data_IF_831562032596
#
_entry.id   IF_831562032596
#
_cell.length_a   1.000
_cell.length_b   1.000
_cell.length_c   1.000
_cell.angle_alpha   90.00
_cell.angle_beta   90.00
_cell.angle_gamma   90.00
#
_symmetry.space_group_name_H-M   'P 1'
#
loop_
_entity.id
_entity.type
_entity.pdbx_description
1 polymer ?
#
# COMPACT_ATOMS: atom_id res chain seq x y z
N UNK A 1 24.24 -52.39 -1.95
CA UNK A 1 23.23 -51.48 -0.57
C UNK A 1 22.37 -50.57 -1.42
N UNK A 2 21.11 -50.48 -1.77
CA UNK A 2 20.70 -49.77 -2.94
C UNK A 2 19.67 -49.18 -1.72
N UNK A 3 19.72 -47.86 -1.81
CA UNK A 3 18.91 -46.61 -0.99
C UNK A 3 17.52 -46.50 -1.67
N UNK A 4 16.45 -46.87 -1.18
CA UNK A 4 14.98 -46.55 -1.52
C UNK A 4 15.03 -45.07 -1.50
N UNK A 5 14.37 -44.56 -2.45
CA UNK A 5 14.40 -43.18 -2.69
C UNK A 5 12.77 -43.12 -2.32
N UNK A 6 12.45 -42.57 -0.97
CA UNK A 6 10.54 -42.69 -0.21
C UNK A 6 10.25 -41.50 -1.72
N UNK A 7 8.87 -42.09 -2.74
CA UNK A 7 8.40 -41.83 -3.51
C UNK A 7 7.47 -40.56 -2.75
N UNK A 8 7.67 -39.28 -2.59
CA UNK A 8 6.97 -38.06 -1.92
C UNK A 8 5.08 -38.52 -3.00
N UNK A 9 3.84 -39.14 -2.19
CA UNK A 9 2.60 -39.24 -2.58
C UNK A 9 2.48 -37.76 -3.10
N UNK A 10 1.53 -37.40 -4.10
CA UNK A 10 1.19 -36.13 -4.52
C UNK A 10 -0.09 -35.11 -3.44
N UNK A 11 0.56 -34.28 -2.96
CA UNK A 11 -0.56 -34.30 -1.82
C UNK A 11 -2.23 -33.95 -2.60
N UNK A 12 -3.09 -34.04 -2.21
CA UNK A 12 -4.21 -34.51 -2.53
C UNK A 12 -5.20 -32.88 -2.22
N UNK A 13 -5.03 -32.21 -3.36
CA UNK A 13 -5.76 -30.48 -3.28
C UNK A 13 -7.12 -30.74 -2.63
N UNK A 14 -7.31 -30.60 -1.25
CA UNK A 14 -8.64 -31.07 -0.71
C UNK A 14 -9.92 -29.30 -1.37
N UNK A 15 -10.70 -29.79 -1.75
CA UNK A 15 -11.57 -28.64 -2.12
C UNK A 15 -12.61 -28.68 -0.57
N UNK A 16 -13.32 -27.53 -0.26
CA UNK A 16 -14.11 -27.14 0.75
C UNK A 16 -15.26 -27.62 -0.68
N UNK A 17 -16.57 -28.21 0.21
CA UNK A 17 -17.97 -28.92 -0.31
C UNK A 17 -18.67 -28.36 0.49
N UNK A 18 -19.92 -27.49 0.14
CA UNK A 18 -21.03 -27.08 1.04
C UNK A 18 -22.04 -27.79 0.91
N UNK A 19 -22.79 -28.94 1.72
CA UNK A 19 -23.95 -29.67 1.63
C UNK A 19 -25.04 -29.12 2.70
N UNK A 20 -26.36 -29.84 1.79
CA UNK A 20 -27.43 -29.50 2.32
C UNK A 20 -28.04 -31.06 2.40
N UNK A 21 -28.64 -31.42 3.74
CA UNK A 21 -29.19 -33.19 3.60
C UNK A 21 -30.27 -32.58 4.51
N UNK A 22 -31.18 -34.32 4.88
CA UNK A 22 -32.37 -34.03 5.73
C UNK A 22 -31.29 -35.28 6.95
N UNK A 23 -31.74 -34.58 8.15
CA UNK A 23 -31.42 -35.56 9.22
C UNK A 23 -32.24 -36.97 8.89
N UNK A 24 -32.00 -38.19 10.05
CA UNK A 24 -33.20 -39.08 10.40
C UNK A 24 -34.37 -38.80 10.92
N UNK A 25 -34.42 -37.18 11.73
CA UNK A 25 -35.83 -36.76 11.77
C UNK A 25 -36.30 -35.76 10.48
N UNK A 26 -36.00 -36.10 9.58
CA UNK A 26 -36.47 -35.13 8.47
C UNK A 26 -36.25 -33.79 8.25
N UNK A 27 -35.49 -33.17 9.30
CA UNK A 27 -35.21 -31.46 9.60
C UNK A 27 -33.86 -31.48 8.09
N UNK A 28 -33.77 -30.41 7.74
CA UNK A 28 -32.87 -30.00 6.90
C UNK A 28 -31.35 -28.89 7.37
N UNK A 29 -30.79 -29.95 7.21
CA UNK A 29 -29.08 -29.88 7.89
C UNK A 29 -28.02 -29.40 6.81
N UNK A 30 -27.56 -28.18 7.49
CA UNK A 30 -26.48 -27.53 5.99
C UNK A 30 -25.09 -27.96 7.30
N UNK A 31 -23.91 -27.92 5.84
CA UNK A 31 -22.59 -28.13 6.57
C UNK A 31 -21.84 -27.74 5.34
N UNK A 32 -20.69 -26.99 6.01
CA UNK A 32 -19.20 -27.52 4.79
C UNK A 32 -18.44 -28.22 5.74
N UNK A 33 -17.96 -29.02 4.39
CA UNK A 33 -16.45 -30.10 4.50
C UNK A 33 -15.84 -29.92 3.35
N UNK A 34 -14.44 -30.38 4.08
CA UNK A 34 -13.09 -30.58 3.01
C UNK A 34 -12.89 -31.88 2.67
N UNK A 35 -12.81 -31.95 1.34
CA UNK A 35 -12.55 -33.23 0.81
C UNK A 35 -11.98 -33.20 -0.55
N UNK A 36 -11.16 -34.79 -1.00
CA UNK A 36 -10.68 -34.18 -2.34
C UNK A 36 -11.63 -34.35 -3.67
N UNK A 37 -12.90 -34.94 -3.39
CA UNK A 37 -13.77 -34.95 -4.39
C UNK A 37 -15.57 -34.91 -3.36
N UNK A 38 -16.28 -34.57 -4.20
CA UNK A 38 -17.54 -34.60 -4.02
C UNK A 38 -18.04 -36.18 -3.50
N UNK A 39 -17.76 -37.03 -4.41
CA UNK A 39 -18.19 -38.19 -3.79
C UNK A 39 -17.52 -39.24 -2.65
N UNK A 40 -16.38 -38.01 -2.01
CA UNK A 40 -16.54 -38.58 -0.77
C UNK A 40 -16.64 -37.81 0.37
N UNK A 41 -17.69 -36.88 0.03
CA UNK A 41 -18.11 -35.47 0.74
C UNK A 41 -19.58 -36.34 0.85
N UNK A 42 -20.11 -36.87 0.02
CA UNK A 42 -21.30 -37.15 0.08
C UNK A 42 -20.99 -39.04 0.63
N UNK A 43 -20.00 -39.34 0.71
CA UNK A 43 -19.78 -40.98 1.32
C UNK A 43 -20.00 -40.96 2.54
N UNK A 44 -19.45 -39.77 3.58
CA UNK A 44 -19.33 -39.14 4.24
C UNK A 44 -20.32 -38.82 5.12
N UNK A 45 -21.27 -37.94 4.34
CA UNK A 45 -22.32 -37.43 4.96
C UNK A 45 -23.41 -38.63 5.25
N UNK A 46 -23.05 -39.29 4.33
CA UNK A 46 -24.40 -40.98 4.22
C UNK A 46 -23.96 -41.73 5.55
N UNK A 47 -22.59 -41.62 5.87
CA UNK A 47 -22.18 -42.50 7.24
C UNK A 47 -23.01 -41.73 8.32
N UNK A 48 -22.86 -40.11 8.04
CA UNK A 48 -23.74 -39.63 9.42
C UNK A 48 -25.02 -39.76 9.85
N UNK A 49 -26.03 -40.72 8.16
CA UNK A 49 -27.11 -41.03 8.27
C UNK A 49 -28.04 -39.75 7.71
N UNK A 50 -27.16 -38.51 6.79
CA UNK A 50 -28.04 -37.91 6.80
C UNK A 50 -28.08 -38.40 4.61
N UNK A 51 -29.58 -38.28 4.61
CA UNK A 51 -29.96 -38.21 3.07
C UNK A 51 -30.13 -37.53 2.08
N UNK A 52 -30.83 -37.56 1.10
CA UNK A 52 -30.97 -36.48 0.21
C UNK A 52 -30.18 -35.35 -0.13
N UNK A 53 -28.97 -35.32 0.30
CA UNK A 53 -27.97 -34.66 -0.09
C UNK A 53 -27.65 -33.68 -1.26
N UNK A 54 -27.71 -32.34 -1.11
CA UNK A 54 -26.97 -31.73 -1.85
C UNK A 54 -25.91 -31.29 -2.04
N UNK A 55 -24.83 -31.50 -2.83
CA UNK A 55 -22.88 -31.26 -2.30
C UNK A 55 -22.94 -30.20 -3.41
N UNK A 56 -22.37 -28.83 -3.18
CA UNK A 56 -21.85 -27.93 -3.98
C UNK A 56 -20.10 -27.64 -3.42
N UNK A 57 -19.53 -27.62 -4.56
CA UNK A 57 -18.37 -27.04 -4.67
C UNK A 57 -18.76 -25.87 -4.72
N UNK A 58 -17.57 -25.62 -3.45
CA UNK A 58 -17.41 -24.05 -2.87
C UNK A 58 -16.15 -23.51 -4.00
N UNK A 59 -16.15 -22.83 -4.73
CA UNK A 59 -15.33 -22.16 -5.74
C UNK A 59 -15.54 -21.37 -4.57
N UNK A 60 -13.75 -21.49 -4.07
CA UNK A 60 -13.27 -20.41 -3.20
C UNK A 60 -13.29 -19.20 -3.79
N UNK A 61 -14.06 -17.85 -3.67
CA UNK A 61 -13.86 -16.79 -3.88
C UNK A 61 -12.13 -16.44 -3.97
N UNK A 62 -11.45 -15.94 -4.33
CA UNK A 62 -10.30 -15.65 -4.11
C UNK A 62 -9.90 -15.14 -2.91
N UNK A 63 -9.89 -15.11 -1.87
CA UNK A 63 -9.84 -14.51 -0.77
C UNK A 63 -9.57 -13.21 -0.95
N UNK A 64 -10.09 -12.45 -0.45
CA UNK A 64 -10.04 -11.04 -0.43
C UNK A 64 -8.54 -10.36 0.18
N UNK A 65 -8.13 -9.98 -0.15
CA UNK A 65 -7.08 -9.46 -0.24
C UNK A 65 -6.80 -8.73 1.03
N UNK A 66 -6.07 -9.03 1.98
CA UNK A 66 -5.30 -8.48 3.54
C UNK A 66 -4.60 -7.47 3.23
N UNK A 67 -5.67 -6.28 3.52
CA UNK A 67 -5.20 -4.93 3.42
C UNK A 67 -4.69 -4.19 4.81
N UNK A 68 -3.28 -3.29 4.96
CA UNK A 68 -3.13 -2.69 5.82
C UNK A 68 -4.15 -2.03 7.09
N UNK A 69 -5.37 -2.13 6.62
CA UNK A 69 -6.29 -1.23 7.26
C UNK A 69 -7.13 -2.48 7.91
N UNK A 70 -7.70 -3.49 7.64
CA UNK A 70 -7.77 -4.70 8.19
C UNK A 70 -6.70 -5.05 9.44
N UNK A 71 -5.40 -4.58 9.30
CA UNK A 71 -4.43 -5.37 10.25
C UNK A 71 -4.42 -4.32 11.64
N UNK A 72 -4.91 -2.61 11.26
CA UNK A 72 -5.00 -1.77 11.77
C UNK A 72 -6.48 -2.02 12.68
N UNK A 73 -7.14 -2.67 12.23
CA UNK A 73 -8.70 -2.68 12.88
C UNK A 73 -8.68 -4.10 13.92
N UNK A 74 -8.21 -4.76 13.89
CA UNK A 74 -7.99 -5.93 14.24
C UNK A 74 -6.93 -5.74 15.63
N UNK A 75 -6.04 -4.63 15.45
CA UNK A 75 -5.04 -4.61 16.42
C UNK A 75 -5.64 -3.21 17.39
N UNK A 76 -6.38 -2.96 16.91
CA UNK A 76 -7.06 -2.11 17.58
C UNK A 76 -8.37 -2.54 18.10
N UNK A 77 -8.77 -3.73 17.39
CA UNK A 77 -9.53 -4.31 18.43
C UNK A 77 -9.39 -5.91 19.89
N UNK A 78 -8.08 -6.11 19.23
CA UNK A 78 -7.47 -6.97 20.34
C UNK A 78 -7.23 -6.19 21.62
N UNK A 79 -6.55 -4.54 21.00
CA UNK A 79 -6.09 -4.09 22.27
C UNK A 79 -7.05 -3.59 23.12
N UNK A 80 -7.85 -3.08 22.42
CA UNK A 80 -9.51 -2.95 23.04
C UNK A 80 -9.86 -3.95 24.53
N UNK A 81 -9.96 -5.22 23.83
CA UNK A 81 -10.15 -6.70 24.21
C UNK A 81 -9.27 -6.79 25.50
N UNK A 82 -8.11 -6.79 25.41
CA UNK A 82 -7.32 -6.96 26.47
C UNK A 82 -7.24 -5.87 27.43
N UNK A 83 -7.01 -4.77 26.77
CA UNK A 83 -7.44 -3.42 27.86
C UNK A 83 -8.33 -3.61 29.18
N UNK A 84 -9.77 -4.64 28.27
CA UNK A 84 -10.86 -4.80 29.30
C UNK A 84 -10.71 -6.04 29.87
N UNK A 85 -9.51 -6.68 29.65
CA UNK A 85 -9.66 -7.63 30.70
C UNK A 85 -9.84 -9.04 29.86
N UNK A 86 -10.24 -9.56 28.60
CA UNK A 86 -10.59 -10.50 27.49
C UNK A 86 -9.53 -11.29 27.50
N UNK A 87 -9.32 -12.21 28.05
CA UNK A 87 -8.29 -13.15 27.63
C UNK A 87 -7.59 -13.52 26.20
N UNK A 88 -6.56 -13.11 25.85
CA UNK A 88 -5.50 -13.01 24.64
C UNK A 88 -6.13 -13.99 23.34
N UNK A 89 -6.28 -15.33 23.80
CA UNK A 89 -6.96 -16.39 23.12
C UNK A 89 -8.53 -16.25 22.85
N UNK A 90 -9.30 -15.85 23.55
CA UNK A 90 -10.69 -15.81 23.80
C UNK A 90 -10.71 -14.42 22.45
N UNK A 91 -10.20 -12.91 22.66
CA UNK A 91 -10.00 -12.24 21.58
C UNK A 91 -9.35 -12.19 20.74
N UNK A 92 -8.85 -13.18 20.56
CA UNK A 92 -8.41 -13.93 18.71
C UNK A 92 -9.67 -14.58 18.21
N UNK A 93 -10.35 -15.47 19.33
CA UNK A 93 -11.85 -16.11 18.80
C UNK A 93 -12.79 -14.89 18.58
N UNK A 94 -13.13 -13.92 19.07
CA UNK A 94 -14.19 -12.75 18.81
C UNK A 94 -13.79 -12.10 17.41
N UNK A 95 -12.56 -12.06 17.43
CA UNK A 95 -12.30 -11.14 16.20
C UNK A 95 -11.85 -11.64 15.14
N UNK A 96 -11.53 -12.93 15.35
CA UNK A 96 -11.01 -14.04 13.78
C UNK A 96 -12.50 -14.56 13.59
N UNK A 97 -13.68 -14.48 14.23
CA UNK A 97 -15.26 -14.64 13.46
C UNK A 97 -15.59 -13.38 13.54
N UNK A 98 -15.79 -12.32 14.04
CA UNK A 98 -16.50 -11.67 13.74
C UNK A 98 -15.98 -10.25 12.52
N UNK A 99 -14.53 -11.08 12.06
CA UNK A 99 -14.00 -10.33 10.83
C UNK A 99 -14.59 -9.96 9.65
N UNK A 100 -14.78 -8.95 8.86
CA UNK A 100 -15.69 -8.78 7.64
C UNK A 100 -14.98 -9.35 6.40
N UNK A 101 -13.60 -9.35 6.65
CA UNK A 101 -12.90 -10.13 5.73
C UNK A 101 -12.24 -11.91 5.98
N UNK A 102 -13.02 -12.70 5.63
CA UNK A 102 -12.66 -14.10 5.78
C UNK A 102 -11.67 -14.37 6.04
N UNK A 103 -10.11 -13.64 5.01
CA UNK A 103 -9.26 -14.25 4.46
C UNK A 103 -8.54 -13.39 6.22
N UNK A 104 -8.60 -12.64 6.99
CA UNK A 104 -7.97 -12.16 8.05
C UNK A 104 -8.72 -12.73 8.83
N UNK A 105 -9.91 -13.28 9.49
CA UNK A 105 -10.71 -14.77 10.53
C UNK A 105 -9.56 -15.43 10.30
N UNK A 106 -9.65 -16.25 9.09
CA UNK A 106 -8.92 -17.16 8.80
C UNK A 106 -7.53 -17.06 9.44
N UNK A 107 -6.65 -16.02 9.06
CA UNK A 107 -5.75 -15.65 9.50
C UNK A 107 -5.30 -15.82 11.02
N UNK A 108 -6.34 -14.86 11.79
CA UNK A 108 -6.42 -14.96 13.11
C UNK A 108 -6.91 -15.82 13.85
N UNK A 109 -7.53 -16.84 13.36
CA UNK A 109 -7.69 -18.20 14.12
C UNK A 109 -6.68 -19.28 13.68
N UNK A 110 -5.58 -18.81 12.52
CA UNK A 110 -4.41 -19.95 12.35
C UNK A 110 -3.35 -19.53 13.34
N UNK A 111 -2.98 -17.84 13.79
CA UNK A 111 -2.47 -17.47 15.18
C UNK A 111 -2.70 -17.98 16.07
N UNK A 112 -4.18 -18.02 16.31
CA UNK A 112 -4.67 -18.75 17.64
C UNK A 112 -4.06 -19.80 18.03
N UNK A 113 -4.37 -20.21 16.94
CA UNK A 113 -4.06 -22.23 16.82
C UNK A 113 -2.38 -22.18 17.29
N UNK A 114 -1.65 -21.61 16.74
CA UNK A 114 -0.48 -21.63 16.59
C UNK A 114 0.41 -21.10 18.44
N UNK A 115 -0.21 -20.07 18.81
CA UNK A 115 -0.47 -19.76 20.37
C UNK A 115 -0.88 -20.50 21.15
N UNK A 116 -2.10 -21.31 21.34
CA UNK A 116 -2.77 -22.51 21.67
C UNK A 116 -1.74 -23.66 21.86
N UNK A 117 -0.66 -23.83 21.19
CA UNK A 117 0.15 -25.19 21.19
C UNK A 117 1.65 -24.45 21.22
N UNK A 118 1.78 -23.24 21.99
CA UNK A 118 2.36 -23.24 23.00
C UNK A 118 3.76 -22.01 22.28
N UNK A 119 3.64 -21.72 21.25
CA UNK A 119 4.34 -20.52 20.53
C UNK A 119 4.02 -19.32 20.76
N UNK A 120 5.22 -18.08 21.43
CA UNK A 120 4.69 -16.91 21.58
C UNK A 120 4.07 -16.47 20.49
N UNK A 121 3.27 -15.18 21.14
CA UNK A 121 2.10 -14.02 20.09
C UNK A 121 3.45 -13.85 18.83
N UNK A 122 4.36 -13.32 19.20
CA UNK A 122 5.47 -12.78 18.37
C UNK A 122 6.32 -13.83 17.32
N UNK A 123 6.28 -14.95 17.83
CA UNK A 123 6.71 -16.26 16.71
C UNK A 123 5.32 -16.63 16.20
N UNK A 124 4.13 -16.72 16.34
CA UNK A 124 3.60 -16.48 15.68
C UNK A 124 3.09 -15.43 14.76
N UNK A 125 3.18 -14.43 14.91
CA UNK A 125 2.95 -13.47 13.95
C UNK A 125 4.28 -13.33 12.68
N UNK A 126 5.35 -13.51 13.04
CA UNK A 126 6.60 -13.93 12.13
C UNK A 126 6.65 -14.86 11.47
N UNK A 127 5.79 -15.71 11.06
CA UNK A 127 5.44 -16.60 10.44
C UNK A 127 4.97 -16.06 9.11
N UNK A 128 4.12 -14.67 9.57
CA UNK A 128 3.47 -13.91 8.03
C UNK A 128 4.11 -12.57 8.11
N UNK A 129 5.24 -12.64 7.48
CA UNK A 129 6.04 -11.55 7.01
C UNK A 129 5.13 -10.37 6.14
N UNK A 130 4.48 -10.65 5.57
CA UNK A 130 3.40 -9.92 4.65
C UNK A 130 2.70 -8.85 5.00
N UNK A 131 2.27 -9.43 6.44
CA UNK A 131 0.87 -8.78 7.02
C UNK A 131 1.13 -8.14 8.78
N UNK A 132 2.74 -8.79 9.16
CA UNK A 132 2.97 -8.29 10.37
C UNK A 132 4.68 -8.19 10.04
N UNK A 133 5.59 -6.85 9.66
CA UNK A 133 6.34 -6.53 9.87
C UNK A 133 7.21 -6.35 11.22
N UNK A 134 8.29 -6.33 10.96
CA UNK A 134 9.48 -6.68 12.22
C UNK A 134 8.84 -5.48 13.24
N UNK A 135 8.86 -4.45 13.30
CA UNK A 135 8.07 -3.91 14.12
C UNK A 135 7.34 -3.94 15.27
N UNK A 136 6.26 -4.65 14.08
CA UNK A 136 5.15 -5.42 15.17
C UNK A 136 5.76 -6.25 15.99
N UNK A 137 5.72 -7.40 15.30
CA UNK A 137 6.75 -8.64 15.74
C UNK A 137 7.79 -8.53 16.97
N UNK A 138 8.76 -7.40 17.03
CA UNK A 138 9.52 -6.61 18.21
C UNK A 138 8.90 -6.37 19.07
N UNK A 139 7.52 -5.19 19.29
CA UNK A 139 7.26 -4.32 19.49
C UNK A 139 5.99 -5.67 20.85
N UNK A 140 5.09 -6.70 20.08
CA UNK A 140 4.37 -8.06 20.88
C UNK A 140 5.07 -8.30 21.37
N UNK A 141 6.81 -8.70 20.90
CA UNK A 141 7.62 -9.22 21.49
C UNK A 141 8.02 -8.60 23.16
N UNK A 142 8.12 -7.33 23.08
CA UNK A 142 8.64 -6.76 24.18
C UNK A 142 7.47 -6.52 25.31
N UNK A 143 5.86 -6.52 24.48
CA UNK A 143 4.66 -6.87 25.18
C UNK A 143 4.89 -8.06 26.36
N UNK A 144 4.93 -9.25 25.81
CA UNK A 144 4.76 -10.73 26.28
C UNK A 144 6.12 -10.61 27.01
N UNK A 145 7.05 -9.90 27.02
CA UNK A 145 8.27 -10.42 27.69
C UNK A 145 8.29 -9.66 29.24
N UNK A 146 7.56 -8.38 29.32
CA UNK A 146 7.25 -7.60 30.06
C UNK A 146 6.49 -7.62 30.72
N UNK A 147 5.05 -8.38 30.34
CA UNK A 147 3.57 -8.71 30.79
C UNK A 147 2.75 -7.74 30.60
N UNK A 148 3.03 -6.68 29.64
CA UNK A 148 2.57 -4.88 29.44
C UNK A 148 2.11 -5.40 27.42
N UNK A 149 1.60 -6.63 27.59
CA UNK A 149 0.97 -7.00 25.89
C UNK A 149 -0.31 -6.18 25.58
N UNK A 150 -1.18 -5.73 26.28
CA UNK A 150 -2.26 -4.73 26.32
C UNK A 150 -2.48 -3.53 25.72
N UNK A 151 -1.23 -2.54 26.51
CA UNK A 151 -0.55 -1.39 26.25
C UNK A 151 0.57 -1.17 25.03
N UNK A 152 1.07 -2.32 24.69
CA UNK A 152 1.68 -2.21 23.66
C UNK A 152 0.83 -2.02 22.52
N UNK A 153 -0.06 -3.68 22.22
CA UNK A 153 -0.80 -3.03 21.32
C UNK A 153 -1.79 -2.09 20.95
N UNK A 154 -2.20 -1.29 22.14
CA UNK A 154 -2.39 -0.17 21.77
C UNK A 154 -1.95 1.03 21.38
N UNK A 155 -0.35 1.14 21.44
CA UNK A 155 0.51 1.87 21.09
C UNK A 155 0.46 1.28 19.75
N UNK A 156 0.55 0.40 19.38
CA UNK A 156 1.08 -0.56 18.26
C UNK A 156 -0.17 0.07 17.38
N UNK A 157 -1.65 0.18 17.85
CA UNK A 157 -2.71 0.22 16.93
C UNK A 157 -3.03 1.44 16.61
N UNK A 158 -2.82 2.53 17.39
CA UNK A 158 -2.72 4.03 17.46
C UNK A 158 -1.28 4.23 16.57
N UNK A 159 -0.23 3.61 16.56
CA UNK A 159 1.15 3.76 14.80
C UNK A 159 0.38 3.27 13.98
N UNK A 160 -0.62 2.13 13.51
CA UNK A 160 -0.79 1.45 12.32
C UNK A 160 -1.59 3.13 11.94
N UNK A 161 -2.52 3.00 12.47
CA UNK A 161 -3.96 3.73 12.43
C UNK A 161 -3.46 5.34 11.97
N UNK A 162 -2.49 5.86 12.30
CA UNK A 162 -1.71 7.25 12.39
C UNK A 162 -1.07 7.05 10.49
N UNK A 163 -0.35 6.02 10.65
CA UNK A 163 0.94 5.93 9.70
C UNK A 163 -0.70 5.82 8.04
N UNK A 164 -1.53 5.06 8.45
CA UNK A 164 -2.77 4.76 7.67
C UNK A 164 -3.40 6.15 7.41
N UNK A 165 -3.29 6.92 8.23
CA UNK A 165 -3.86 8.16 8.15
C UNK A 165 -3.43 9.34 7.30
N UNK A 166 -2.18 9.61 7.07
CA UNK A 166 -1.41 10.00 6.29
C UNK A 166 -0.97 9.66 4.67
N UNK A 167 -1.06 8.14 4.90
CA UNK A 167 -1.09 7.59 3.43
C UNK A 167 -2.63 7.40 2.95
N UNK A 168 -3.86 7.40 3.70
CA UNK A 168 -5.12 7.73 2.83
C UNK A 168 -5.05 9.11 2.30
N UNK A 169 -4.69 10.11 2.98
CA UNK A 169 -4.74 11.75 2.74
C UNK A 169 -3.94 11.94 1.68
N UNK A 170 -2.90 11.51 1.71
CA UNK A 170 -2.09 11.76 0.35
C UNK A 170 -2.75 11.14 -0.90
N UNK A 171 -3.26 10.31 -0.62
CA UNK A 171 -3.59 8.69 -1.80
C UNK A 171 -5.57 10.04 -2.04
N UNK A 172 -5.93 10.81 -1.26
CA UNK A 172 -7.42 11.73 -1.55
C UNK A 172 -7.02 12.45 -2.17
N UNK A 173 -5.85 13.38 -1.57
CA UNK A 173 -5.47 14.55 -2.41
C UNK A 173 -5.16 14.03 -3.72
N UNK A 174 -4.68 12.97 -4.34
CA UNK A 174 -3.82 12.93 -5.57
C UNK A 174 -5.20 12.25 -6.12
N UNK A 175 -6.27 12.17 -6.10
CA UNK A 175 -7.54 11.31 -6.76
C UNK A 175 -8.05 12.35 -7.64
N UNK A 176 -8.34 13.54 -7.16
CA UNK A 176 -8.91 14.62 -8.08
C UNK A 176 -7.72 15.41 -9.24
N UNK A 177 -6.53 15.52 -9.50
CA UNK A 177 -5.27 16.05 -10.41
C UNK A 177 -5.82 14.81 -11.27
N UNK A 178 -5.36 13.70 -10.63
CA UNK A 178 -5.38 12.38 -11.62
C UNK A 178 -6.54 11.98 -12.37
N UNK A 179 -7.88 12.26 -11.66
CA UNK A 179 -8.77 11.94 -12.35
C UNK A 179 -9.20 12.90 -13.71
N UNK A 180 -8.81 14.22 -13.59
CA UNK A 180 -8.88 15.33 -14.05
C UNK A 180 -7.94 14.98 -15.37
N UNK A 181 -6.08 14.57 -14.99
CA UNK A 181 -5.82 14.05 -16.03
C UNK A 181 -6.16 13.23 -16.96
N UNK A 182 -7.24 12.21 -16.38
CA UNK A 182 -7.70 10.99 -17.09
C UNK A 182 -8.90 11.62 -18.25
N UNK A 183 -9.39 12.54 -17.30
CA UNK A 183 -10.63 12.94 -18.44
C UNK A 183 -10.24 13.98 -19.77
N UNK A 184 -9.24 14.71 -19.39
CA UNK A 184 -8.63 15.45 -20.41
C UNK A 184 -7.77 14.35 -21.00
N UNK A 185 -7.13 13.80 -20.75
CA UNK A 185 -6.73 12.75 -21.93
C UNK A 185 -7.64 12.20 -23.02
N UNK A 186 -8.37 11.34 -22.59
CA UNK A 186 -9.56 11.26 -23.04
C UNK A 186 -10.02 12.09 -24.21
N UNK A 187 -10.66 13.10 -23.40
CA UNK A 187 -10.99 14.08 -24.48
C UNK A 187 -10.07 14.79 -25.82
N UNK A 188 -8.54 14.48 -25.37
CA UNK A 188 -7.58 15.03 -26.23
C UNK A 188 -7.88 13.67 -27.32
N UNK A 189 -7.67 12.17 -26.95
CA UNK A 189 -7.83 11.27 -27.81
C UNK A 189 -8.72 10.96 -28.95
N UNK A 190 -10.16 11.26 -27.68
CA UNK A 190 -11.78 12.04 -28.80
C UNK A 190 -10.99 12.70 -29.99
N UNK A 191 -10.66 14.29 -29.52
CA UNK A 191 -10.50 14.78 -30.46
C UNK A 191 -9.33 14.80 -31.76
N UNK A 192 -8.40 14.05 -31.16
CA UNK A 192 -7.39 13.66 -31.91
C UNK A 192 -7.91 12.19 -33.45
N UNK A 193 -9.07 11.50 -32.69
CA UNK A 193 -9.45 10.11 -33.48
C UNK A 193 -10.52 10.83 -34.29
N UNK A 194 -11.12 11.46 -33.53
CA UNK A 194 -12.67 11.49 -34.48
C UNK A 194 -12.34 13.19 -35.06
N UNK A 195 -12.22 14.55 -34.04
CA UNK A 195 -12.61 15.78 -34.57
C UNK A 195 -11.33 16.28 -35.75
N UNK A 196 -10.20 15.90 -35.47
CA UNK A 196 -9.22 16.62 -36.11
C UNK A 196 -8.80 15.68 -37.79
N UNK A 197 -9.39 14.42 -38.01
CA UNK A 197 -9.52 14.28 -38.97
C UNK A 197 -10.78 14.59 -40.12
N UNK A 198 -11.94 14.52 -39.02
CA UNK A 198 -12.88 15.25 -40.26
C UNK A 198 -13.06 16.56 -40.99
N UNK A 199 -12.30 17.43 -40.09
CA UNK A 199 -11.81 18.60 -40.27
C UNK A 199 -10.66 18.56 -41.69
N UNK A 200 -9.40 17.55 -41.41
CA UNK A 200 -8.58 17.60 -42.56
C UNK A 200 -9.31 17.23 -44.17
N UNK A 201 -10.47 16.27 -43.85
CA UNK A 201 -11.52 16.22 -45.29
C UNK A 201 -12.28 17.33 -46.00
N UNK A 202 -12.33 18.42 -44.89
CA UNK A 202 -13.02 19.69 -45.19
C UNK A 202 -12.27 20.39 -45.69
N UNK A 203 -10.84 20.46 -45.01
CA UNK A 203 -9.75 21.18 -45.59
C UNK A 203 -9.59 21.16 -47.13
N UNK A 204 -9.29 19.53 -47.17
CA UNK A 204 -8.87 19.48 -48.65
C UNK A 204 -10.04 19.50 -49.46
N UNK A 205 -10.99 19.41 -49.35
CA UNK A 205 -12.13 20.05 -50.24
C UNK A 205 -11.77 21.54 -50.43
N UNK A 206 -10.95 22.15 -49.75
CA UNK A 206 -10.81 24.25 -50.12
C UNK A 206 -9.73 24.07 -50.91
N UNK A 207 -9.01 23.38 -51.23
CA UNK A 207 -7.52 23.71 -51.85
C UNK A 207 -6.84 24.55 -51.19
N UNK A 208 -6.26 24.83 -49.89
CA UNK A 208 -6.04 26.38 -49.35
C UNK A 208 -4.85 25.66 -48.78
N UNK A 209 -3.45 26.53 -49.17
CA UNK A 209 -2.31 26.20 -47.84
C UNK A 209 -2.77 26.09 -46.47
N UNK A 210 -2.69 25.10 -45.98
CA UNK A 210 -3.08 25.22 -44.21
C UNK A 210 -1.82 25.61 -43.76
N UNK A 211 -2.04 26.65 -42.89
CA UNK A 211 -1.30 26.57 -41.43
C UNK A 211 -0.31 25.81 -41.32
N UNK A 212 0.97 26.64 -40.95
CA UNK A 212 2.03 25.50 -40.00
C UNK A 212 1.58 24.67 -38.87
N UNK A 213 0.57 25.55 -37.70
CA UNK A 213 0.36 24.73 -36.46
C UNK A 213 -0.83 23.61 -37.01
N UNK A 214 -1.75 23.82 -37.99
CA UNK A 214 -2.32 23.21 -38.72
C UNK A 214 -1.95 21.74 -38.81
N UNK A 215 -1.07 22.11 -39.28
CA UNK A 215 -0.22 20.52 -40.29
C UNK A 215 0.26 19.89 -38.87
N UNK A 216 0.87 20.35 -38.08
CA UNK A 216 1.29 19.78 -36.66
C UNK A 216 0.50 19.10 -36.20
N UNK A 217 -0.41 19.75 -35.99
CA UNK A 217 -1.62 18.97 -35.03
C UNK A 217 -2.56 17.79 -36.31
N UNK A 218 -2.19 17.69 -37.20
CA UNK A 218 -2.38 17.13 -38.34
C UNK A 218 -2.23 15.85 -38.56
N UNK A 219 -0.84 16.15 -38.69
CA UNK A 219 0.25 15.08 -38.57
C UNK A 219 0.53 14.27 -37.09
N UNK A 220 0.29 15.54 -35.64
CA UNK A 220 0.18 13.99 -34.70
C UNK A 220 -1.10 13.48 -34.65
N UNK A 221 -2.00 13.62 -35.12
CA UNK A 221 -3.61 13.43 -35.45
C UNK A 221 -3.35 11.63 -36.08
N UNK A 222 -2.80 12.12 -37.23
CA UNK A 222 -2.66 10.89 -38.27
C UNK A 222 -1.35 9.93 -37.21
N UNK A 223 -0.54 10.34 -36.88
CA UNK A 223 0.82 9.55 -36.24
C UNK A 223 -0.11 8.50 -34.88
N UNK A 224 -1.22 9.40 -34.45
CA UNK A 224 -1.88 8.60 -33.12
C UNK A 224 -3.22 7.69 -33.50
N UNK A 225 -3.45 8.24 -34.41
CA UNK A 225 -4.60 6.78 -35.16
C UNK A 225 -3.99 6.03 -35.73
N UNK A 226 -2.78 5.86 -36.64
CA UNK A 226 -1.78 5.00 -37.42
C UNK A 226 -1.76 4.14 -36.39
N UNK A 227 -0.99 4.58 -35.05
CA UNK A 227 -0.15 3.92 -34.24
C UNK A 227 -0.52 3.70 -32.40
N UNK A 228 -2.09 4.04 -32.44
CA UNK A 228 -2.73 4.19 -31.39
C UNK A 228 -2.41 3.04 -30.19
N UNK A 229 -2.54 1.67 -31.26
CA UNK A 229 -2.21 0.39 -30.68
C UNK A 229 -0.78 0.04 -30.19
N UNK A 230 0.07 0.55 -31.03
CA UNK A 230 1.67 0.77 -30.29
C UNK A 230 1.91 1.49 -29.70
N UNK A 231 1.24 2.76 -29.39
CA UNK A 231 1.73 3.85 -28.25
C UNK A 231 0.65 3.13 -27.09
N UNK A 232 -0.20 2.70 -26.66
CA UNK A 232 -0.63 2.03 -25.64
C UNK A 232 0.01 1.20 -25.33
N UNK A 233 0.36 0.16 -26.26
CA UNK A 233 1.25 -1.00 -25.69
C UNK A 233 2.24 -0.92 -25.58
N UNK A 234 3.19 0.01 -26.08
CA UNK A 234 4.37 0.38 -25.66
C UNK A 234 4.30 0.71 -24.11
N UNK A 235 3.53 2.00 -23.69
CA UNK A 235 2.80 3.11 -22.37
C UNK A 235 2.53 2.09 -21.71
N UNK A 236 1.55 0.89 -21.97
CA UNK A 236 1.61 0.02 -20.61
C UNK A 236 2.14 -1.20 -20.66
N UNK A 237 3.55 -1.71 -21.39
CA UNK A 237 4.29 -2.62 -21.54
C UNK A 237 5.19 -1.95 -20.70
N UNK A 238 5.89 -0.82 -20.99
CA UNK A 238 6.42 0.11 -20.29
C UNK A 238 6.34 0.22 -18.82
N UNK A 239 5.54 0.85 -18.51
CA UNK A 239 4.95 0.89 -17.19
C UNK A 239 4.80 -0.31 -16.74
N UNK A 240 4.48 -1.67 -17.21
CA UNK A 240 4.60 -2.91 -16.39
C UNK A 240 6.08 -3.11 -16.39
N UNK A 241 7.01 -3.24 -17.09
CA UNK A 241 8.17 -3.40 -16.79
C UNK A 241 8.99 -2.49 -15.91
N UNK A 242 8.43 -1.22 -15.52
CA UNK A 242 8.88 -0.21 -15.12
C UNK A 242 8.50 -0.79 -13.45
N UNK A 243 7.16 -0.91 -13.31
CA UNK A 243 6.88 -1.20 -11.93
C UNK A 243 7.38 -2.85 -11.51
N UNK A 244 7.63 -3.70 -12.91
CA UNK A 244 8.41 -5.18 -12.13
C UNK A 244 9.59 -4.90 -11.96
N UNK A 245 10.54 -3.87 -12.47
CA UNK A 245 11.71 -3.74 -12.28
C UNK A 245 11.88 -2.87 -10.77
N UNK A 246 11.14 -2.08 -10.75
CA UNK A 246 11.13 -1.35 -9.24
C UNK A 246 10.37 -2.41 -8.28
N UNK A 247 9.93 -3.24 -8.60
CA UNK A 247 9.52 -4.20 -7.47
C UNK A 247 10.66 -5.02 -6.83
N UNK A 248 11.48 -5.53 -8.02
CA UNK A 248 12.70 -6.44 -7.81
C UNK A 248 13.58 -6.16 -7.62
N UNK A 249 14.10 -4.77 -8.10
CA UNK A 249 15.51 -4.02 -8.22
C UNK A 249 15.89 -3.53 -7.01
N UNK A 250 16.66 -3.55 -6.01
CA UNK A 250 17.09 -2.74 -4.76
C UNK A 250 17.65 -1.37 -5.27
N UNK A 251 18.54 -1.56 -6.64
CA UNK A 251 19.54 -0.43 -7.21
C UNK A 251 17.90 0.57 -7.66
N UNK A 252 17.15 0.08 -8.07
CA UNK A 252 16.41 1.07 -9.17
C UNK A 252 14.96 1.66 -8.21
N UNK A 253 15.30 1.11 -6.77
CA UNK A 253 14.84 1.92 -5.50
C UNK A 253 15.06 2.72 -4.67
N UNK A 254 16.43 2.11 -5.27
CA UNK A 254 17.18 3.50 -4.69
C UNK A 254 17.31 4.35 -5.46
N UNK A 255 17.37 4.47 -6.62
CA UNK A 255 17.74 5.40 -7.51
C UNK A 255 16.12 6.15 -7.75
N UNK A 256 15.20 5.57 -7.72
CA UNK A 256 13.85 6.16 -7.95
C UNK A 256 13.45 6.91 -6.48
N UNK A 257 13.90 6.59 -5.18
CA UNK A 257 13.55 7.21 -3.77
C UNK A 257 14.28 8.15 -3.74
N UNK A 258 15.38 8.38 -4.30
CA UNK A 258 16.28 9.67 -4.49
C UNK A 258 15.81 10.87 -5.58
N UNK A 259 15.54 9.92 -6.79
CA UNK A 259 14.18 11.10 -7.59
C UNK A 259 13.67 11.89 -6.92
N UNK A 260 12.41 10.63 -6.72
CA UNK A 260 11.16 11.28 -5.80
C UNK A 260 12.09 12.23 -4.86
N UNK A 261 12.35 12.12 -3.99
CA UNK A 261 13.02 13.49 -2.81
C UNK A 261 13.48 14.49 -3.52
N UNK A 262 13.77 14.88 -4.82
CA UNK A 262 13.97 16.14 -5.70
C UNK A 262 13.29 16.84 -5.94
N UNK A 263 11.92 15.62 -6.88
CA UNK A 263 10.68 16.42 -7.57
C UNK A 263 10.06 17.44 -6.70
N UNK A 264 9.83 18.64 -7.18
CA UNK A 264 9.59 19.89 -6.58
C UNK A 264 8.09 19.32 -6.42
N UNK A 265 7.67 19.92 -5.07
CA UNK A 265 6.41 19.81 -4.43
C UNK A 265 6.12 18.31 -3.60
N UNK A 266 6.60 17.09 -4.55
CA UNK A 266 6.28 16.20 -4.02
C UNK A 266 7.71 15.65 -3.46
N UNK A 267 8.78 15.82 -3.34
CA UNK A 267 9.64 15.57 -2.74
C UNK A 267 9.51 16.00 -1.02
N UNK A 268 8.81 16.90 -1.51
CA UNK A 268 8.89 17.76 0.31
C UNK A 268 7.79 17.06 1.20
N UNK A 269 6.87 16.43 0.43
CA UNK A 269 5.49 15.90 1.09
C UNK A 269 6.20 14.23 1.58
N UNK A 270 6.93 13.77 0.68
CA UNK A 270 7.93 12.68 1.03
C UNK A 270 8.64 12.76 1.84
N UNK A 271 9.75 13.90 1.99
CA UNK A 271 10.53 14.05 2.95
C UNK A 271 9.69 13.98 4.25
N UNK A 272 8.87 14.86 4.09
CA UNK A 272 8.19 15.12 5.53
C UNK A 272 7.56 14.06 6.19
N UNK A 273 6.57 12.85 4.76
CA UNK A 273 5.88 11.83 5.86
C UNK A 273 7.51 10.88 6.01
N UNK A 274 8.37 10.71 5.47
CA UNK A 274 9.35 9.46 5.98
C UNK A 274 9.69 9.96 7.33
N UNK A 275 10.15 11.16 7.83
CA UNK A 275 10.58 11.95 9.02
C UNK A 275 9.70 11.59 9.96
N UNK A 276 7.90 11.83 10.03
CA UNK A 276 6.78 11.81 10.54
C UNK A 276 7.32 10.17 10.88
N UNK A 277 7.16 9.39 10.15
CA UNK A 277 6.91 7.76 10.12
C UNK A 277 8.27 7.36 10.78
N UNK A 278 9.69 7.91 10.42
CA UNK A 278 10.63 7.52 11.16
C UNK A 278 10.81 7.96 12.64
N UNK A 279 10.22 9.10 13.27
CA UNK A 279 10.34 9.36 14.04
C UNK A 279 8.96 8.78 15.08
N UNK A 280 8.11 8.64 14.30
CA UNK A 280 6.85 8.34 15.33
C UNK A 280 7.65 6.91 15.35
N UNK A 281 7.87 5.82 14.80
CA UNK A 281 8.23 4.37 15.19
C UNK A 281 9.36 4.72 15.91
N UNK A 282 10.43 5.17 15.99
CA UNK A 282 11.71 5.21 16.85
C UNK A 282 10.76 5.78 18.32
N UNK A 283 10.22 6.70 18.89
CA UNK A 283 9.30 6.83 19.77
C UNK A 283 8.76 6.01 19.97
N UNK A 284 7.84 5.21 19.32
CA UNK A 284 6.90 4.12 19.76
C UNK A 284 7.68 2.88 20.38
N UNK A 285 8.86 2.59 19.91
CA UNK A 285 9.96 1.74 20.08
C UNK A 285 10.38 2.10 21.68
N UNK A 286 10.89 3.11 21.54
CA UNK A 286 12.02 3.34 22.60
C UNK A 286 10.88 4.17 23.77
N UNK A 287 9.49 4.13 23.83
CA UNK A 287 8.65 4.32 24.57
C UNK A 287 8.11 2.90 25.54
N UNK A 288 8.13 1.80 24.31
CA UNK A 288 7.81 0.57 24.63
C UNK A 288 8.87 -0.26 25.34
N UNK A 289 10.33 0.30 25.69
CA UNK A 289 11.42 0.24 26.53
C UNK A 289 12.35 -0.88 25.62
N UNK A 290 12.05 -1.03 24.35
CA UNK A 290 13.07 -1.80 23.17
C UNK A 290 14.22 -0.88 22.98
N UNK A 291 15.44 -1.37 23.32
CA UNK A 291 17.15 -1.17 23.05
C UNK A 291 17.20 -0.06 21.90
N UNK A 292 17.98 0.50 21.84
CA UNK A 292 17.77 2.00 20.43
C UNK A 292 18.40 1.47 19.78
N UNK A 293 19.61 0.92 19.62
CA UNK A 293 20.13 0.28 18.35
C UNK A 293 19.30 -1.49 18.11
N UNK A 294 18.44 -1.97 18.89
CA UNK A 294 17.34 -2.74 18.26
C UNK A 294 16.47 -2.42 17.66
N UNK A 295 16.00 -1.24 18.15
CA UNK A 295 14.63 0.38 17.55
C UNK A 295 15.18 0.34 15.94
N UNK A 296 16.77 0.81 15.67
CA UNK A 296 16.90 1.65 14.78
C UNK A 296 16.86 0.42 13.55
N UNK A 297 16.82 -0.92 13.89
CA UNK A 297 17.03 -1.54 12.48
C UNK A 297 15.12 -1.77 12.16
N UNK A 298 14.83 -1.42 13.03
CA UNK A 298 12.81 -1.34 12.84
C UNK A 298 12.37 0.07 12.04
N UNK A 299 13.19 0.79 12.51
CA UNK A 299 12.59 2.23 12.09
C UNK A 299 13.27 2.39 10.75
N UNK A 300 14.43 1.51 10.39
CA UNK A 300 14.98 1.75 9.21
C UNK A 300 14.15 0.79 7.83
N UNK A 301 13.69 -0.14 8.50
CA UNK A 301 12.46 -0.70 7.51
C UNK A 301 11.36 -0.02 7.75
N UNK A 302 10.41 0.59 8.71
CA UNK A 302 9.67 1.31 8.33
C UNK A 302 9.45 2.65 7.62
N UNK A 303 10.66 3.44 7.47
CA UNK A 303 11.10 4.29 7.01
C UNK A 303 10.09 4.71 6.12
N UNK A 304 9.75 3.66 4.61
CA UNK A 304 9.43 3.26 3.70
C UNK A 304 10.39 4.00 2.36
N UNK A 305 11.56 4.42 2.47
CA UNK A 305 12.88 5.14 1.73
C UNK A 305 14.23 4.45 2.12
N UNK A 306 14.60 4.15 0.66
CA UNK A 306 15.72 3.45 1.22
C UNK A 306 17.21 4.25 1.58
N UNK A 307 16.64 5.53 0.88
CA UNK A 307 18.05 6.55 1.82
C UNK A 307 17.80 6.78 2.72
N UNK A 308 16.57 6.82 3.44
CA UNK A 308 16.37 7.16 4.93
C UNK A 308 16.99 5.41 5.81
N UNK A 309 16.53 4.11 5.12
CA UNK A 309 17.08 3.13 5.30
C UNK A 309 18.65 2.89 5.18
N UNK A 310 19.43 3.61 4.67
CA UNK A 310 20.45 3.39 4.70
C UNK A 310 21.55 3.84 5.76
N UNK A 311 20.84 5.78 5.55
CA UNK A 311 21.10 6.48 6.94
C UNK A 311 20.99 5.90 8.16
N UNK A 312 19.83 5.32 8.33
CA UNK A 312 19.24 4.66 9.70
C UNK A 312 20.25 3.66 9.90
N UNK A 313 20.38 2.82 9.02
CA UNK A 313 21.87 2.06 8.97
C UNK A 313 23.20 1.73 9.48
N UNK A 314 23.79 3.42 8.91
CA UNK A 314 24.51 3.79 9.74
C UNK A 314 24.60 4.83 11.23
N UNK A 315 23.30 5.09 11.70
CA UNK A 315 23.23 5.84 12.32
C UNK A 315 23.33 4.39 13.44
N UNK A 316 22.80 3.20 13.12
CA UNK A 316 22.99 2.12 13.99
C UNK A 316 24.07 1.77 14.36
N UNK A 317 25.01 1.57 13.46
CA UNK A 317 26.20 1.48 13.45
C UNK A 317 26.87 1.69 14.16
N UNK A 318 26.93 3.40 14.13
CA UNK A 318 27.82 4.44 14.70
C UNK A 318 27.84 4.18 16.46
N UNK A 319 25.94 4.19 16.91
CA UNK A 319 25.18 4.50 17.70
C UNK A 319 26.04 3.10 18.38
N UNK A 320 26.01 1.74 17.87
CA UNK A 320 26.19 0.29 18.59
C UNK A 320 28.07 0.39 18.76
N UNK A 321 29.18 1.64 18.05
CA UNK A 321 30.08 1.72 18.75
C UNK A 321 30.07 3.03 19.83
N UNK A 322 28.56 3.38 20.36
CA UNK A 322 29.15 4.08 21.83
C UNK A 322 28.77 5.63 21.26
N UNK A 323 28.67 6.03 19.91
CA UNK A 323 28.52 7.27 19.18
C UNK A 323 26.89 7.70 20.16
N UNK A 324 26.63 8.83 20.29
CA UNK A 324 25.48 9.41 20.41
C UNK A 324 24.45 9.65 19.15
N UNK A 325 23.49 9.34 19.85
CA UNK A 325 21.85 9.05 18.50
C UNK A 325 22.26 10.67 18.02
N UNK A 326 22.15 11.82 18.66
CA UNK A 326 22.28 12.87 17.96
C UNK A 326 23.81 13.10 17.30
N UNK A 327 24.62 12.29 17.32
CA UNK A 327 25.91 13.10 16.52
C UNK A 327 25.90 12.31 15.53
N UNK A 328 25.29 10.42 15.30
CA UNK A 328 25.20 9.99 14.01
C UNK A 328 24.02 10.44 13.60
N UNK A 329 23.30 11.16 13.92
CA UNK A 329 22.35 11.92 13.12
C UNK A 329 22.92 13.22 12.67
N UNK A 330 23.79 13.97 12.76
CA UNK A 330 24.33 14.86 12.39
C UNK A 330 25.22 14.60 11.33
N UNK A 331 26.10 13.37 11.61
CA UNK A 331 26.97 12.89 10.72
C UNK A 331 26.22 12.14 8.95
N UNK A 332 25.19 11.59 8.94
CA UNK A 332 24.24 11.29 7.95
C UNK A 332 23.61 12.60 6.81
N UNK A 333 23.46 13.64 7.96
CA UNK A 333 23.20 14.98 7.61
C UNK A 333 21.92 14.89 6.38
N UNK A 334 20.81 14.14 6.60
CA UNK A 334 19.73 14.20 6.10
C UNK A 334 18.15 14.58 6.87
N UNK A 335 18.43 14.86 8.10
CA UNK A 335 17.40 14.66 8.77
C UNK A 335 17.61 16.54 9.33
N UNK A 336 16.07 17.41 9.06
CA UNK A 336 16.45 18.63 9.78
C UNK A 336 17.01 19.07 11.01
N UNK A 337 17.56 19.74 11.39
CA UNK A 337 18.32 20.47 12.20
C UNK A 337 17.24 20.59 13.87
N UNK A 338 15.63 20.63 13.71
CA UNK A 338 14.68 20.59 14.45
C UNK A 338 14.63 19.22 15.30
N UNK A 339 15.12 18.10 14.26
CA UNK A 339 15.10 16.82 14.69
C UNK A 339 15.97 16.66 15.57
N UNK A 340 17.67 16.64 14.84
CA UNK A 340 18.75 16.59 16.21
C UNK A 340 19.10 17.40 16.72
N UNK A 341 17.79 18.45 16.89
CA UNK A 341 18.08 19.19 18.58
C UNK A 341 17.11 18.80 19.07
N UNK A 342 15.62 18.36 18.90
CA UNK A 342 14.68 17.72 19.72
C UNK A 342 15.46 16.57 19.95
N UNK A 343 16.37 15.51 19.38
CA UNK A 343 16.90 14.26 20.01
C UNK A 343 17.77 14.81 20.94
N UNK A 344 18.42 15.84 20.62
CA UNK A 344 19.61 15.82 21.39
C UNK A 344 18.97 16.53 22.98
N UNK A 345 18.70 16.92 23.40
CA UNK A 345 17.64 17.36 24.18
C UNK A 345 17.28 15.93 24.66
N UNK A 346 16.28 15.14 24.30
CA UNK A 346 15.48 14.24 24.61
C UNK A 346 16.95 13.08 25.25
N UNK A 347 18.07 13.43 24.71
CA UNK A 347 19.22 12.19 25.25
C UNK A 347 19.75 12.79 26.53
N UNK A 348 20.01 14.18 26.19
CA UNK A 348 20.67 14.66 27.52
C UNK A 348 19.23 14.77 28.85
N UNK A 349 18.44 14.75 28.41
CA UNK A 349 16.67 14.85 29.37
C UNK A 349 16.65 13.76 29.74
N UNK A 350 17.20 12.42 29.09
CA UNK A 350 16.55 10.82 29.51
C UNK A 350 15.42 10.91 28.62
N UNK A 351 14.68 11.49 27.98
CA UNK A 351 13.07 12.11 27.47
C UNK A 351 13.08 12.16 26.05
N UNK A 352 14.04 10.92 25.22
CA UNK A 352 13.86 10.94 24.29
C UNK A 352 12.88 10.64 23.50
N UNK A 353 11.77 9.84 23.87
CA UNK A 353 10.73 8.91 23.54
C UNK A 353 9.46 10.33 23.35
N UNK A 354 9.17 10.96 24.38
CA UNK A 354 8.62 11.88 24.53
C UNK A 354 9.31 13.56 23.41
N UNK A 355 10.07 13.24 23.41
CA UNK A 355 10.94 14.58 22.03
C UNK A 355 10.72 13.82 20.86
N UNK A 356 10.51 12.80 20.80
CA UNK A 356 10.39 11.92 19.16
C UNK A 356 9.18 11.99 19.03
N UNK A 357 8.09 11.96 19.90
CA UNK A 357 7.03 11.81 19.93
C UNK A 357 6.15 13.22 19.38
N UNK A 358 6.64 14.57 20.02
CA UNK A 358 6.46 15.68 19.19
C UNK A 358 6.72 16.38 18.16
N UNK A 359 8.13 15.60 18.07
CA UNK A 359 9.07 16.10 16.35
C UNK A 359 7.99 14.87 15.29
N UNK A 360 7.33 13.80 15.87
CA UNK A 360 6.56 13.15 14.87
C UNK A 360 4.77 13.84 14.12
N UNK A 361 4.51 14.37 15.85
CA UNK A 361 3.01 14.98 15.47
C UNK A 361 3.29 16.36 14.88
N UNK A 362 4.68 17.38 15.14
CA UNK A 362 4.96 18.07 14.51
C UNK A 362 4.75 17.82 12.24
N UNK A 363 5.72 17.13 11.99
CA UNK A 363 6.01 16.21 10.82
C UNK A 363 4.70 15.43 10.29
N UNK A 364 3.89 15.26 11.20
CA UNK A 364 2.45 14.47 10.24
C UNK A 364 1.44 15.83 9.94
N UNK A 365 1.13 17.24 11.09
CA UNK A 365 1.13 18.05 10.91
C UNK A 365 1.65 18.85 9.51
N UNK A 366 3.01 19.07 9.80
CA UNK A 366 3.42 19.80 8.03
C UNK A 366 3.29 18.62 6.86
N UNK A 367 2.93 17.63 7.13
CA UNK A 367 2.45 16.48 5.95
C UNK A 367 1.02 16.73 5.56
N UNK A 368 0.35 17.00 6.62
CA UNK A 368 -0.84 17.52 6.62
C UNK A 368 -0.81 18.64 5.26
N UNK A 369 -0.25 20.01 5.96
CA UNK A 369 -0.34 21.44 5.07
C UNK A 369 0.42 21.32 3.68
N UNK A 370 1.29 20.51 4.15
CA UNK A 370 2.10 20.01 2.32
C UNK A 370 0.90 19.43 0.99
N UNK A 371 0.18 18.70 1.94
CA UNK A 371 -0.75 17.71 1.04
C UNK A 371 -1.76 19.37 0.73
N UNK A 372 -2.37 19.66 1.36
CA UNK A 372 -3.39 20.79 1.20
C UNK A 372 -2.32 21.71 0.09
N UNK A 373 -1.73 22.41 0.19
CA UNK A 373 -0.94 23.23 -0.74
C UNK A 373 -0.46 23.09 -1.76
N UNK A 374 -0.46 21.15 -1.94
CA UNK A 374 -0.08 20.56 -3.19
C UNK A 374 -1.36 20.25 -3.97
N UNK A 375 -2.45 20.22 -3.35
CA UNK A 375 -3.92 20.01 -3.75
C UNK A 375 -4.14 21.96 -4.20
N UNK A 376 -3.78 22.83 -3.93
CA UNK A 376 -4.18 24.10 -4.36
C UNK A 376 -3.54 24.41 -5.20
N UNK A 377 -1.99 24.13 -5.36
CA UNK A 377 -0.99 24.48 -6.34
C UNK A 377 -1.37 23.73 -7.94
N UNK A 378 -1.73 22.82 -7.69
CA UNK A 378 -2.72 21.23 -8.92
C UNK A 378 -3.71 22.32 -9.59
N UNK A 379 -4.56 23.32 -9.22
CA UNK A 379 -5.24 23.51 -9.94
C UNK A 379 -5.17 24.88 -10.93
N UNK A 380 -4.41 25.34 -10.73
CA UNK A 380 -3.72 26.29 -11.66
C UNK A 380 -2.90 25.64 -13.00
N UNK A 381 -2.14 24.81 -12.24
CA UNK A 381 -1.29 24.11 -12.96
C UNK A 381 -2.07 23.32 -13.82
N UNK A 382 -3.30 22.34 -13.84
CA UNK A 382 -4.30 21.79 -14.56
C UNK A 382 -5.06 22.86 -15.89
N UNK A 383 -5.07 23.97 -14.76
CA UNK A 383 -5.80 25.17 -16.10
C UNK A 383 -5.06 25.16 -16.80
N UNK A 384 -3.99 25.47 -16.50
CA UNK A 384 -3.11 26.19 -17.64
C UNK A 384 -2.34 24.70 -18.48
N UNK A 385 -2.24 23.36 -18.36
CA UNK A 385 -2.03 22.63 -19.49
C UNK A 385 -3.01 22.23 -20.15
N UNK A 386 -4.00 22.31 -19.93
CA UNK A 386 -5.48 21.94 -20.45
C UNK A 386 -5.73 22.93 -21.76
N UNK A 387 -5.35 24.59 -20.83
CA UNK A 387 -6.24 25.58 -21.58
C UNK A 387 -4.79 26.04 -22.71
N UNK A 388 -3.85 25.22 -22.38
CA UNK A 388 -2.68 25.30 -23.04
C UNK A 388 -2.62 23.84 -24.78
N UNK A 389 -3.50 22.87 -24.08
CA UNK A 389 -3.28 21.60 -25.41
C UNK A 389 -4.88 21.88 -25.65
N UNK A 390 -5.76 22.24 -25.24
CA UNK A 390 -7.07 21.92 -25.33
C UNK A 390 -7.05 23.31 -26.48
N UNK A 391 -7.20 24.57 -25.87
CA UNK A 391 -6.86 25.97 -26.38
C UNK A 391 -6.31 25.76 -27.76
N UNK A 392 -5.20 25.86 -27.75
CA UNK A 392 -3.88 25.14 -28.64
C UNK A 392 -4.54 24.17 -30.25
N UNK A 393 -4.90 23.06 -29.63
CA UNK A 393 -5.84 22.48 -30.56
C UNK A 393 -6.74 23.35 -31.61
N UNK A 394 -7.77 23.96 -30.94
CA UNK A 394 -8.80 25.11 -31.00
C UNK A 394 -8.11 25.99 -31.90
N UNK A 395 -7.47 26.63 -31.71
CA UNK A 395 -6.61 27.66 -32.63
C UNK A 395 -6.41 27.26 -33.65
N UNK A 396 -4.84 25.85 -33.43
CA UNK A 396 -4.85 25.50 -35.14
C UNK A 396 -6.11 24.77 -36.11
N UNK A 397 -6.90 24.41 -34.87
CA UNK A 397 -8.05 24.05 -36.27
C UNK A 397 -8.95 24.95 -36.86
N UNK A 398 -9.40 26.15 -36.22
CA UNK A 398 -10.03 27.78 -36.46
C UNK A 398 -9.03 28.84 -37.43
N UNK A 399 -7.52 28.41 -37.38
CA UNK A 399 -6.72 29.27 -38.10
C UNK A 399 -7.00 29.15 -39.56
N UNK A 400 -7.08 27.91 -40.32
CA UNK A 400 -7.45 27.51 -41.78
C UNK A 400 -8.73 28.62 -42.13
N UNK A 401 -10.05 28.47 -41.00
CA UNK A 401 -11.35 29.00 -41.43
C UNK A 401 -10.75 30.59 -41.62
N UNK A 402 -10.21 31.46 -40.90
CA UNK A 402 -9.87 32.78 -40.75
C UNK A 402 -9.01 33.07 -42.28
N UNK A 403 -8.14 31.94 -42.71
CA UNK A 403 -7.11 32.61 -43.64
C UNK A 403 -8.33 32.37 -44.86
N UNK A 404 -9.27 31.29 -44.89
CA UNK A 404 -9.79 31.34 -46.34
C UNK A 404 -10.94 32.67 -46.12
N UNK A 405 -11.25 33.04 -44.79
CA UNK A 405 -12.14 34.36 -45.00
C UNK A 405 -11.45 36.08 -45.05
N UNK A 406 -10.30 35.40 -45.25
CA UNK A 406 -9.44 36.65 -45.42
C UNK A 406 -9.08 36.97 -47.17
N UNK A 407 -9.37 35.83 -47.58
CA UNK A 407 -9.07 35.60 -49.17
C UNK A 407 -9.94 35.98 -50.00
N UNK A 408 -11.68 35.59 -49.71
CA UNK A 408 -12.95 36.08 -50.43
C UNK A 408 -13.18 37.55 -50.15
#
# INVERSE_FOLDING_TARGET
MATAAKSKAPAVKEAAFLWEGKNKDGKLVRGEMRAASESVVQAKIRRQGITNTKVKKVRFKSGSKITEKDIALFTRQLATMMKSGVPLLQAFDIVGRGHSNPTVGKLLLDIKADVETGSSLSQAFRKFPLQFDALYCNLVSAGEQAGILDTLLDRLATYKEKIIAIKSKIKSAMFYPISILVVAFVITAVIMIFVIPAFKEVFKSFGADLPAPTLIVMAISDFFVSYWWAIFGIIGGGFYAFFESWKRSVKVQIVMDRLLLRVPVFGEIIRKSVIARWTRTLATMFAAGVPLVESLDSVGGAAGNHVYKLATKQIQSEVSTGTSLTVSMQNVNIFPNMVTQMVAIGEESGALDSMLSKVADFFEAEVDDAVEAMSSLMEPIIMVVLGTLIGGMVVAMYLPIFKLGAVV
#
